data_IF_054050014902
#
_entry.id   IF_054050014902
#
_cell.length_a   1.000
_cell.length_b   1.000
_cell.length_c   1.000
_cell.angle_alpha   90.00
_cell.angle_beta   90.00
_cell.angle_gamma   90.00
#
_symmetry.space_group_name_H-M   'P 1'
#
loop_
_entity.id
_entity.type
_entity.pdbx_description
1 polymer ?
#
# COMPACT_ATOMS: atom_id res chain seq x y z
N UNK A 1 17.48 -24.22 -10.45
CA UNK A 1 16.60 -22.59 -10.88
C UNK A 1 16.26 -21.93 -10.38
N UNK A 2 15.02 -22.05 -9.66
CA UNK A 2 14.30 -21.11 -9.36
C UNK A 2 14.69 -20.62 -7.79
N UNK A 3 14.79 -21.66 -6.90
CA UNK A 3 15.50 -20.39 -5.79
C UNK A 3 16.86 -19.52 -5.92
N UNK A 4 17.73 -19.97 -6.86
CA UNK A 4 18.46 -19.12 -6.55
C UNK A 4 18.47 -17.81 -7.68
N UNK A 5 17.40 -17.99 -8.55
CA UNK A 5 16.45 -16.75 -8.99
C UNK A 5 15.40 -15.73 -8.27
N UNK A 6 15.31 -16.69 -7.38
CA UNK A 6 14.44 -15.99 -6.55
C UNK A 6 15.68 -15.13 -5.19
N UNK A 7 16.21 -15.71 -5.01
CA UNK A 7 17.84 -14.88 -4.29
C UNK A 7 17.87 -14.02 -5.06
N UNK A 8 18.50 -13.98 -6.93
CA UNK A 8 19.08 -12.75 -6.63
C UNK A 8 17.89 -11.71 -6.93
N UNK A 9 16.83 -11.76 -7.48
CA UNK A 9 15.93 -11.07 -7.10
C UNK A 9 15.48 -10.34 -5.73
N UNK A 10 16.36 -10.99 -4.49
CA UNK A 10 15.58 -10.48 -3.34
C UNK A 10 17.14 -9.68 -3.06
N UNK A 11 18.33 -9.70 -3.34
CA UNK A 11 19.19 -9.41 -3.38
C UNK A 11 19.28 -8.10 -4.46
N UNK A 12 18.49 -8.09 -5.29
CA UNK A 12 18.80 -6.72 -6.66
C UNK A 12 17.55 -6.20 -5.85
N UNK A 13 16.60 -6.48 -4.92
CA UNK A 13 15.49 -5.34 -4.03
C UNK A 13 16.27 -4.81 -2.88
N UNK A 14 16.97 -5.47 -2.64
CA UNK A 14 18.40 -5.03 -1.43
C UNK A 14 19.21 -3.91 -1.65
N UNK A 15 19.82 -3.94 -2.90
CA UNK A 15 20.64 -3.22 -3.71
C UNK A 15 19.49 -1.94 -4.27
N UNK A 16 18.56 -1.88 -4.32
CA UNK A 16 17.22 -0.83 -4.77
C UNK A 16 16.92 0.32 -3.44
N UNK A 17 17.22 -0.61 -2.68
CA UNK A 17 16.76 -0.10 -1.16
C UNK A 17 14.88 -0.33 -0.98
N UNK A 18 14.75 -1.20 -1.43
CA UNK A 18 13.58 -1.85 -1.52
C UNK A 18 13.26 -3.18 0.06
N UNK A 19 13.25 -2.56 0.81
CA UNK A 19 12.92 -3.61 1.91
C UNK A 19 11.57 -4.67 2.37
N UNK A 20 11.10 -4.84 0.80
CA UNK A 20 9.75 -6.00 1.04
C UNK A 20 9.50 -6.30 -0.16
N UNK A 21 9.87 -7.46 -0.13
CA UNK A 21 9.52 -8.49 -1.51
C UNK A 21 8.86 -9.63 -1.44
N UNK A 22 7.91 -9.95 -2.24
CA UNK A 22 6.95 -11.25 -1.80
C UNK A 22 6.80 -11.81 -2.89
N UNK A 23 6.45 -12.81 -3.38
CA UNK A 23 6.60 -14.13 -4.27
C UNK A 23 5.03 -14.85 -4.10
N UNK A 24 3.77 -14.77 -5.11
CA UNK A 24 3.00 -15.11 -5.16
C UNK A 24 2.67 -16.16 -6.49
N UNK A 25 2.19 -17.54 -6.45
CA UNK A 25 1.99 -17.86 -7.46
C UNK A 25 0.69 -17.75 -8.13
N UNK A 26 0.25 -17.39 -9.54
CA UNK A 26 -0.84 -16.42 -10.14
C UNK A 26 -2.09 -17.85 -9.98
N UNK A 27 -1.93 -18.84 -9.50
CA UNK A 27 -2.91 -19.65 -9.34
C UNK A 27 -3.25 -19.29 -7.93
N UNK A 28 -2.83 -18.37 -6.93
CA UNK A 28 -3.86 -18.28 -5.68
C UNK A 28 -5.01 -17.37 -6.04
N UNK A 29 -4.71 -16.53 -6.93
CA UNK A 29 -6.17 -15.44 -7.97
C UNK A 29 -6.94 -16.49 -7.84
N UNK A 30 -6.96 -17.77 -7.82
CA UNK A 30 -8.27 -18.43 -8.61
C UNK A 30 -8.82 -19.41 -7.15
N UNK A 31 -8.26 -18.98 -6.21
CA UNK A 31 -8.63 -19.22 -4.71
C UNK A 31 -9.92 -18.83 -3.94
N UNK A 32 -10.84 -19.29 -3.11
CA UNK A 32 -12.21 -18.58 -3.20
C UNK A 32 -12.09 -17.97 -1.90
N UNK A 33 -10.76 -17.17 -1.66
CA UNK A 33 -10.24 -16.14 -0.63
C UNK A 33 -10.79 -14.69 -0.97
N UNK A 34 -11.01 -14.27 -2.25
CA UNK A 34 -11.48 -13.35 -2.80
C UNK A 34 -12.49 -13.23 -3.21
N UNK A 35 -13.72 -14.27 -3.75
CA UNK A 35 -14.78 -14.09 -4.28
C UNK A 35 -15.73 -13.90 -3.00
N UNK A 36 -16.56 -12.04 -3.51
CA UNK A 36 -17.27 -12.28 -5.02
C UNK A 36 -16.15 -10.88 -5.48
N UNK A 37 -14.81 -10.31 -5.04
CA UNK A 37 -14.60 -8.76 -4.93
C UNK A 37 -13.68 -8.89 -5.58
N UNK A 38 -12.51 -9.84 -6.10
CA UNK A 38 -11.77 -9.97 -7.80
C UNK A 38 -12.40 -10.25 -8.88
N UNK A 39 -12.64 -9.08 -9.85
CA UNK A 39 -13.42 -10.05 -11.07
C UNK A 39 -11.88 -10.67 -12.03
N UNK A 40 -12.64 -11.79 -12.84
CA UNK A 40 -11.67 -12.00 -13.42
C UNK A 40 -10.94 -11.50 -14.40
N UNK A 41 -11.25 -10.11 -14.79
CA UNK A 41 -10.37 -9.28 -15.26
C UNK A 41 -8.84 -8.82 -14.67
N UNK A 42 -9.32 -8.88 -13.47
CA UNK A 42 -8.24 -8.26 -12.83
C UNK A 42 -7.20 -9.48 -12.16
N UNK A 43 -7.73 -10.52 -12.97
CA UNK A 43 -6.20 -11.75 -12.25
C UNK A 43 -4.92 -11.13 -13.22
N UNK A 44 -3.67 -12.10 -12.70
CA UNK A 44 -2.71 -11.34 -13.49
C UNK A 44 -2.44 -12.54 -14.94
N UNK A 45 -3.22 -13.29 -15.11
CA UNK A 45 -3.38 -13.92 -16.38
C UNK A 45 -4.07 -13.36 -17.52
N UNK A 46 -5.28 -12.57 -16.62
CA UNK A 46 -6.03 -11.69 -18.05
C UNK A 46 -5.42 -10.40 -18.30
N UNK A 47 -4.16 -10.12 -17.51
CA UNK A 47 -3.31 -9.18 -17.84
C UNK A 47 -2.74 -9.68 -18.44
N UNK A 48 -1.60 -10.26 -18.03
CA UNK A 48 0.09 -11.47 -18.79
C UNK A 48 -0.25 -12.46 -18.55
N UNK A 49 -1.29 -13.11 -19.93
CA UNK A 49 -1.11 -14.90 -19.91
C UNK A 49 -0.49 -15.85 -19.32
N UNK A 50 1.29 -15.32 -20.06
CA UNK A 50 2.45 -15.94 -19.18
C UNK A 50 2.73 -16.13 -18.06
N UNK A 51 1.99 -15.50 -17.40
CA UNK A 51 2.21 -15.24 -15.73
C UNK A 51 1.67 -16.09 -14.90
N UNK A 52 3.15 -17.07 -14.21
CA UNK A 52 3.50 -17.83 -13.70
C UNK A 52 3.17 -17.09 -12.36
N UNK A 53 3.98 -16.43 -11.75
CA UNK A 53 4.75 -15.86 -10.64
C UNK A 53 4.20 -14.19 -10.49
N UNK A 54 4.17 -13.67 -9.40
CA UNK A 54 3.71 -12.23 -9.07
C UNK A 54 4.73 -12.05 -8.18
N UNK A 55 5.67 -11.21 -8.57
CA UNK A 55 6.72 -10.69 -7.45
C UNK A 55 6.12 -9.23 -6.95
N UNK A 56 5.89 -8.82 -5.57
CA UNK A 56 5.57 -7.54 -5.41
C UNK A 56 6.49 -7.09 -4.25
N UNK A 57 6.59 -5.76 -4.42
CA UNK A 57 7.48 -5.07 -4.03
C UNK A 57 7.03 -4.09 -3.18
N UNK A 58 7.62 -3.33 -2.01
CA UNK A 58 7.07 -2.90 -1.11
C UNK A 58 8.31 -1.62 -0.46
N UNK A 59 7.51 -0.51 -0.74
CA UNK A 59 8.47 0.62 0.34
C UNK A 59 7.74 1.55 1.25
N UNK A 60 8.09 1.83 2.36
CA UNK A 60 7.50 2.26 3.24
C UNK A 60 7.38 3.81 3.00
N UNK A 61 6.22 4.24 3.66
CA UNK A 61 5.96 5.65 4.11
C UNK A 61 6.01 6.12 4.86
N UNK A 62 7.64 7.16 5.24
CA UNK A 62 7.82 7.78 6.34
C UNK A 62 6.75 8.27 6.94
N UNK A 63 6.66 7.86 8.77
CA UNK A 63 5.82 7.90 9.78
C UNK A 63 5.26 9.47 10.11
N UNK A 64 7.14 10.16 10.02
CA UNK A 64 6.85 11.60 10.73
C UNK A 64 6.36 12.34 9.65
N UNK A 65 6.49 12.57 8.19
CA UNK A 65 5.94 13.11 7.48
C UNK A 65 4.81 12.80 7.26
N UNK A 66 4.29 11.30 7.37
CA UNK A 66 2.73 11.12 7.11
C UNK A 66 1.69 11.61 8.19
N UNK A 67 2.38 11.72 9.55
CA UNK A 67 2.18 12.65 10.68
C UNK A 67 1.60 14.03 10.55
N UNK A 68 2.22 15.01 9.25
CA UNK A 68 1.70 16.14 8.69
C UNK A 68 0.56 16.11 7.98
N UNK A 69 0.19 14.73 7.48
CA UNK A 69 -0.77 14.64 6.35
C UNK A 69 -2.26 15.16 7.09
N UNK A 70 -3.30 15.61 6.10
CA UNK A 70 -2.95 16.13 4.80
C UNK A 70 -2.32 17.33 4.44
N UNK A 71 -0.89 16.91 3.90
CA UNK A 71 -0.07 18.63 3.79
C UNK A 71 0.56 18.17 2.40
N UNK A 72 1.40 19.18 2.08
CA UNK A 72 2.27 19.21 0.85
C UNK A 72 3.60 18.07 1.11
N UNK A 73 3.90 18.26 2.37
CA UNK A 73 5.62 17.26 2.63
C UNK A 73 4.74 15.90 1.78
N UNK A 74 3.69 15.33 2.61
CA UNK A 74 3.10 14.02 2.48
C UNK A 74 2.52 13.58 0.83
N UNK A 75 1.95 14.74 0.29
CA UNK A 75 2.11 14.50 -0.94
C UNK A 75 3.00 13.94 -1.99
N UNK A 76 4.66 15.09 -1.36
CA UNK A 76 5.28 15.21 -2.42
C UNK A 76 6.08 13.38 -1.65
N UNK A 77 6.36 13.47 -0.48
CA UNK A 77 6.60 11.86 -0.45
C UNK A 77 5.87 10.78 -1.31
N UNK A 78 4.49 10.82 -0.89
CA UNK A 78 3.85 9.92 -1.81
C UNK A 78 4.30 10.03 -3.29
N UNK A 79 4.48 11.08 -3.93
CA UNK A 79 5.12 10.91 -5.32
C UNK A 79 6.15 10.52 -5.52
N UNK A 80 7.45 10.79 -4.31
CA UNK A 80 8.68 10.28 -4.37
C UNK A 80 8.44 8.68 -3.94
N UNK A 81 7.64 8.19 -3.32
CA UNK A 81 7.54 6.67 -2.77
C UNK A 81 7.35 5.85 -4.30
N UNK A 82 6.03 6.33 -4.90
CA UNK A 82 5.48 5.90 -6.02
C UNK A 82 6.46 6.03 -7.78
N UNK A 83 7.05 7.22 -7.73
CA UNK A 83 7.90 7.30 -8.73
C UNK A 83 9.21 5.99 -8.67
N UNK A 84 9.73 6.20 -7.18
CA UNK A 84 10.37 4.86 -6.82
C UNK A 84 10.22 3.19 -6.73
N UNK A 85 8.81 3.47 -7.01
CA UNK A 85 8.72 1.66 -6.80
C UNK A 85 8.39 1.83 -8.39
N UNK A 86 7.61 2.30 -9.40
CA UNK A 86 7.62 2.36 -10.97
C UNK A 86 9.27 2.09 -11.24
N UNK A 87 10.11 2.77 -11.08
CA UNK A 87 11.36 3.07 -11.78
C UNK A 87 12.06 1.45 -11.06
N UNK A 88 11.21 0.98 -10.06
CA UNK A 88 12.06 -0.25 -9.25
C UNK A 88 11.91 -1.60 -9.62
N UNK A 89 9.98 -1.36 -10.24
CA UNK A 89 9.43 -2.62 -10.80
C UNK A 89 9.75 -2.94 -12.32
N UNK A 90 10.03 -1.50 -13.15
CA UNK A 90 10.67 -1.43 -14.20
C UNK A 90 11.80 -2.32 -14.20
N UNK A 91 12.72 -1.69 -13.19
CA UNK A 91 14.38 -2.12 -13.82
C UNK A 91 14.23 -3.88 -13.00
N UNK A 92 13.41 -4.05 -12.27
CA UNK A 92 13.30 -5.83 -11.53
C UNK A 92 12.29 -6.44 -13.05
N UNK A 93 11.54 -5.62 -13.73
CA UNK A 93 11.40 -7.04 -15.16
C UNK A 93 12.52 -6.62 -16.37
N UNK A 94 12.89 -5.54 -16.59
CA UNK A 94 14.12 -5.78 -17.82
C UNK A 94 14.79 -6.75 -17.15
N UNK A 95 15.73 -7.02 -16.01
CA UNK A 95 16.36 -8.01 -14.96
C UNK A 95 16.02 -9.30 -15.54
N UNK A 96 14.64 -9.57 -15.61
CA UNK A 96 14.34 -10.77 -15.85
C UNK A 96 13.98 -11.13 -17.35
N UNK A 97 13.81 -10.14 -18.17
CA UNK A 97 13.53 -10.34 -19.55
C UNK A 97 15.03 -10.17 -20.30
N UNK A 98 16.30 -9.73 -19.61
CA UNK A 98 17.39 -10.37 -19.73
C UNK A 98 17.69 -11.80 -19.65
N UNK A 99 17.20 -12.50 -18.66
CA UNK A 99 17.29 -13.71 -18.55
C UNK A 99 16.66 -14.51 -19.39
N UNK A 100 15.59 -14.14 -20.47
CA UNK A 100 14.66 -14.71 -21.07
C UNK A 100 13.61 -15.42 -20.21
N UNK A 101 13.04 -14.56 -19.59
CA UNK A 101 12.18 -14.47 -18.73
C UNK A 101 10.88 -13.32 -19.10
N UNK A 102 9.99 -13.79 -19.48
CA UNK A 102 9.08 -12.86 -20.21
C UNK A 102 8.54 -11.94 -18.62
N UNK A 103 8.43 -10.99 -18.68
CA UNK A 103 8.15 -10.23 -17.40
C UNK A 103 7.68 -8.70 -17.85
N UNK A 104 6.71 -8.37 -17.23
CA UNK A 104 6.09 -6.64 -17.27
C UNK A 104 6.09 -6.27 -15.83
N UNK A 105 5.92 -5.12 -15.38
CA UNK A 105 6.07 -4.48 -14.50
C UNK A 105 4.33 -3.84 -14.84
N UNK A 106 3.58 -3.87 -13.56
CA UNK A 106 2.73 -3.27 -12.90
C UNK A 106 2.52 -1.98 -12.24
N UNK A 107 1.88 -0.82 -12.89
CA UNK A 107 2.35 0.57 -12.14
C UNK A 107 1.13 0.57 -11.36
N UNK A 108 2.05 1.30 -10.16
CA UNK A 108 1.28 1.49 -8.86
C UNK A 108 0.12 1.84 -8.70
N UNK A 109 -0.29 2.82 -9.84
CA UNK A 109 -1.70 3.19 -9.93
C UNK A 109 -2.31 2.86 -10.96
N UNK A 110 -2.96 2.15 -11.31
CA UNK A 110 -3.72 1.65 -12.43
C UNK A 110 -5.52 2.31 -12.57
N UNK A 111 -5.29 3.72 -12.63
CA UNK A 111 -6.93 4.50 -12.77
C UNK A 111 -5.97 5.50 -13.64
N UNK A 112 -5.27 6.29 -13.76
CA UNK A 112 -5.20 7.25 -14.71
C UNK A 112 -4.83 8.87 -13.78
N UNK A 113 -6.16 8.84 -13.16
CA UNK A 113 -6.54 10.27 -12.61
C UNK A 113 -7.67 9.88 -11.34
N UNK A 114 -7.64 10.87 -10.19
CA UNK A 114 -8.71 10.64 -9.11
C UNK A 114 -9.94 10.96 -9.34
N UNK A 115 -10.35 11.42 -11.07
CA UNK A 115 -11.26 11.88 -11.31
C UNK A 115 -12.60 10.54 -11.45
N UNK A 116 -11.42 9.64 -11.99
CA UNK A 116 -12.10 8.33 -12.63
C UNK A 116 -12.54 7.44 -11.36
N UNK A 117 -11.98 7.45 -10.48
CA UNK A 117 -12.28 7.06 -8.92
C UNK A 117 -13.78 6.90 -8.52
N UNK A 118 -14.24 8.64 -8.54
CA UNK A 118 -15.23 8.39 -8.27
C UNK A 118 -16.79 8.06 -9.15
N UNK A 119 -16.52 7.57 -10.43
CA UNK A 119 -17.42 7.03 -11.29
C UNK A 119 -16.90 5.63 -11.41
N UNK A 120 -15.45 5.26 -11.17
CA UNK A 120 -15.22 3.61 -11.45
C UNK A 120 -13.85 3.67 -10.35
N UNK A 121 -14.39 3.23 -9.02
CA UNK A 121 -13.61 2.93 -7.80
C UNK A 121 -12.79 2.08 -7.86
N UNK A 122 -11.87 1.46 -9.33
CA UNK A 122 -11.23 0.51 -9.35
C UNK A 122 -10.00 0.50 -10.09
N UNK A 123 -8.51 0.43 -9.62
CA UNK A 123 -7.58 0.63 -10.67
C UNK A 123 -7.60 -1.50 -11.29
N UNK A 124 -7.10 -1.35 -12.58
CA UNK A 124 -7.47 -2.41 -13.22
C UNK A 124 -6.66 -3.72 -12.41
N UNK A 125 -5.56 -3.62 -11.50
CA UNK A 125 -4.87 -4.71 -10.77
C UNK A 125 -4.74 -4.19 -9.15
N UNK A 126 -4.90 -5.26 -8.23
CA UNK A 126 -4.65 -4.73 -6.60
C UNK A 126 -3.48 -5.13 -5.89
N UNK A 127 -2.45 -4.22 -6.18
CA UNK A 127 -1.40 -4.51 -5.52
C UNK A 127 -1.48 -4.90 -3.93
N UNK A 128 -2.40 -4.80 -3.32
CA UNK A 128 -2.86 -4.87 -2.30
C UNK A 128 -2.85 -6.38 -2.16
N UNK A 129 -4.12 -7.45 -2.66
CA UNK A 129 -4.47 -8.16 -2.94
C UNK A 129 -2.61 -9.02 -3.24
N UNK A 130 -2.34 -8.45 -4.24
CA UNK A 130 -1.35 -9.17 -4.49
C UNK A 130 0.17 -9.21 -3.20
N UNK A 131 -0.03 -8.02 -2.77
CA UNK A 131 0.60 -8.74 -1.40
C UNK A 131 0.43 -9.10 -0.49
N UNK A 132 -1.16 -9.39 -0.47
CA UNK A 132 -1.46 -10.61 1.02
C UNK A 132 -0.86 -11.89 0.07
N UNK A 133 -1.52 -12.06 -0.81
CA UNK A 133 -1.11 -13.20 -1.36
C UNK A 133 0.48 -13.78 -1.69
N UNK A 134 1.15 -12.57 -1.56
CA UNK A 134 2.56 -12.58 -1.46
C UNK A 134 3.12 -12.85 -0.32
N UNK A 135 2.27 -13.18 0.93
CA UNK A 135 2.46 -12.99 1.87
C UNK A 135 3.18 -11.50 2.79
N UNK A 136 3.41 -10.85 2.41
CA UNK A 136 3.46 -9.48 3.12
C UNK A 136 3.20 -9.15 4.11
N UNK A 137 1.59 -9.42 4.32
CA UNK A 137 0.85 -9.06 5.34
C UNK A 137 -0.52 -9.05 5.23
N UNK A 138 -1.63 -8.72 6.26
CA UNK A 138 -3.00 -9.23 5.77
C UNK A 138 -4.01 -7.78 5.96
N UNK A 139 -4.91 -7.61 5.55
CA UNK A 139 -6.16 -6.84 5.47
C UNK A 139 -6.65 -6.34 7.14
N UNK A 140 -6.14 -5.21 7.27
CA UNK A 140 -6.78 -4.30 8.17
C UNK A 140 -8.48 -3.81 8.21
N UNK A 141 -8.99 -3.75 9.12
CA UNK A 141 -9.84 -2.79 9.11
C UNK A 141 -10.63 -1.82 8.03
N UNK A 142 -9.69 -0.83 8.02
CA UNK A 142 -9.25 0.57 7.01
C UNK A 142 -8.91 -0.42 6.08
N UNK A 143 -9.03 -1.44 4.92
CA UNK A 143 -8.60 -2.13 4.14
C UNK A 143 -7.65 -1.69 3.33
N UNK A 144 -6.47 -1.33 4.15
CA UNK A 144 -4.96 -1.49 3.92
C UNK A 144 -4.28 -2.57 3.93
N UNK A 145 -3.18 -3.43 3.47
CA UNK A 145 -2.48 -4.11 3.72
C UNK A 145 -1.65 -3.35 4.82
N UNK A 146 -1.97 -4.25 6.05
CA UNK A 146 -0.78 -4.30 6.96
C UNK A 146 0.29 -5.25 7.24
N UNK A 147 1.70 -4.40 6.97
CA UNK A 147 2.96 -5.24 7.49
C UNK A 147 3.28 -4.74 8.82
N UNK A 148 3.88 -6.19 9.31
CA UNK A 148 4.75 -6.45 10.84
C UNK A 148 5.29 -4.91 10.64
N UNK A 149 6.49 -4.93 9.66
CA UNK A 149 7.20 -3.86 9.69
C UNK A 149 6.86 -2.18 9.71
N UNK A 150 5.61 -1.95 9.26
CA UNK A 150 5.39 -0.36 8.69
C UNK A 150 3.95 -0.56 8.84
N UNK A 151 3.54 -1.47 9.04
CA UNK A 151 1.97 -1.46 9.25
C UNK A 151 0.74 -1.29 8.14
N UNK A 152 0.18 -0.34 7.61
CA UNK A 152 0.09 -0.01 6.58
C UNK A 152 0.54 1.44 6.09
N UNK A 153 1.74 2.01 6.50
CA UNK A 153 2.67 2.71 5.99
C UNK A 153 3.27 1.94 4.79
N UNK A 154 2.99 1.53 3.70
CA UNK A 154 3.62 0.87 2.35
C UNK A 154 2.72 1.07 1.36
N UNK A 155 3.60 1.34 0.61
CA UNK A 155 3.15 1.11 -0.90
C UNK A 155 3.38 0.20 -1.61
N UNK A 156 2.70 -0.33 -2.28
CA UNK A 156 3.04 -1.80 -3.51
C UNK A 156 3.41 -1.55 -4.99
N UNK A 157 4.28 -2.19 -5.58
CA UNK A 157 4.11 -2.19 -7.15
C UNK A 157 3.78 -3.59 -7.16
N UNK A 158 3.77 -4.05 -8.62
CA UNK A 158 4.19 -5.61 -8.44
C UNK A 158 4.88 -5.58 -9.98
N UNK A 159 5.52 -7.18 -10.44
CA UNK A 159 5.90 -7.82 -11.26
C UNK A 159 5.34 -9.08 -11.78
N UNK A 160 4.58 -9.33 -12.56
CA UNK A 160 4.12 -10.20 -13.56
C UNK A 160 5.28 -11.22 -14.38
N UNK A 161 6.11 -12.21 -13.82
CA UNK A 161 6.96 -12.96 -15.13
C UNK A 161 5.90 -14.40 -15.26
N UNK A 162 6.50 -15.15 -16.55
CA UNK A 162 6.51 -16.16 -16.75
C UNK A 162 7.60 -17.70 -16.03
N UNK A 163 8.34 -16.83 -15.02
CA UNK A 163 9.08 -17.79 -14.47
C UNK A 163 8.18 -18.01 -13.31
N UNK A 164 8.16 -19.55 -13.00
CA UNK A 164 8.44 -20.18 -11.68
C UNK A 164 9.38 -20.40 -10.86
N UNK A 165 8.87 -19.03 -9.74
CA UNK A 165 9.39 -18.45 -8.42
C UNK A 165 8.74 -19.24 -7.43
N UNK A 166 9.79 -20.16 -6.28
CA UNK A 166 8.61 -20.63 -4.82
C UNK A 166 8.06 -19.78 -3.93
N UNK A 167 7.15 -19.80 -3.79
CA UNK A 167 6.13 -18.88 -3.48
C UNK A 167 6.31 -18.62 -1.64
N UNK A 168 6.05 -17.45 -1.17
CA UNK A 168 6.17 -17.10 0.12
C UNK A 168 4.61 -17.73 0.73
N UNK A 169 4.86 -17.99 2.20
CA UNK A 169 3.59 -18.35 2.63
C UNK A 169 2.79 -17.17 3.01
N UNK A 170 1.29 -17.42 2.52
CA UNK A 170 0.14 -16.19 3.38
C UNK A 170 0.41 -16.37 5.19
N UNK A 171 0.35 -14.88 5.24
CA UNK A 171 0.41 -14.99 6.56
C UNK A 171 -1.02 -14.97 7.07
N UNK A 172 -1.12 -16.18 8.27
CA UNK A 172 -2.17 -16.57 8.54
C UNK A 172 -3.18 -15.50 9.56
N UNK A 173 -2.01 -15.08 10.87
CA UNK A 173 -2.68 -14.15 12.02
C UNK A 173 -2.51 -13.09 12.02
N UNK A 174 -3.96 -12.56 12.12
CA UNK A 174 -4.37 -11.08 11.57
C UNK A 174 -3.28 -9.76 12.60
N UNK A 175 -3.00 -9.17 12.13
CA UNK A 175 -2.30 -7.88 12.49
C UNK A 175 -3.16 -6.86 13.00
N UNK A 176 -3.86 -7.05 12.30
CA UNK A 176 -5.33 -5.67 12.89
C UNK A 176 -5.87 -5.95 14.47
N UNK A 177 -5.64 -5.17 14.95
CA UNK A 177 -6.12 -5.36 16.62
C UNK A 177 -7.77 -4.61 16.47
N UNK A 178 -8.36 -4.43 15.87
CA UNK A 178 -9.68 -4.10 15.45
C UNK A 178 -10.00 -2.40 16.43
N UNK A 179 -8.78 -1.84 16.61
CA UNK A 179 -8.92 -0.92 17.83
C UNK A 179 -10.18 0.81 17.58
N UNK A 180 -10.36 0.54 16.27
CA UNK A 180 -11.20 1.59 15.79
C UNK A 180 -10.48 2.99 15.37
N UNK A 181 -9.07 3.24 15.57
CA UNK A 181 -8.71 4.44 15.29
C UNK A 181 -8.70 4.54 13.75
N UNK A 182 -8.68 3.49 12.98
CA UNK A 182 -8.59 4.60 11.62
C UNK A 182 -10.45 4.87 11.39
N UNK A 183 -11.23 3.94 11.82
CA UNK A 183 -12.75 4.28 11.47
C UNK A 183 -13.34 5.97 12.53
N UNK A 184 -12.72 5.85 13.61
CA UNK A 184 -13.23 7.04 13.92
C UNK A 184 -12.40 8.17 13.62
N UNK A 185 -11.14 8.63 12.94
CA UNK A 185 -10.35 9.40 12.18
C UNK A 185 -10.86 9.89 10.86
N UNK A 186 -11.30 8.93 10.33
CA UNK A 186 -11.99 8.97 8.61
C UNK A 186 -13.12 10.28 8.69
N UNK A 187 -12.71 11.32 8.08
CA UNK A 187 -13.25 12.39 8.09
C UNK A 187 -14.32 12.82 7.33
N UNK A 188 -14.78 11.45 6.50
CA UNK A 188 -15.71 11.03 5.34
C UNK A 188 -16.45 10.11 5.85
N UNK A 189 -16.39 9.34 6.86
CA UNK A 189 -16.78 8.00 7.91
C UNK A 189 -16.37 6.99 6.36
N UNK A 190 -15.78 7.17 5.67
CA UNK A 190 -16.12 5.92 4.94
C UNK A 190 -15.18 4.37 5.17
N UNK A 191 -15.45 4.35 6.61
CA UNK A 191 -14.90 2.79 6.74
C UNK A 191 -15.94 2.25 8.10
N UNK A 192 -16.49 1.51 8.06
CA UNK A 192 -17.54 0.36 8.69
C UNK A 192 -17.01 0.11 9.52
N UNK A 193 -15.97 -0.31 10.16
CA UNK A 193 -15.25 -0.64 11.16
C UNK A 193 -15.39 -1.91 11.22
N UNK A 194 -16.05 -3.26 10.33
CA UNK A 194 -16.47 -4.41 9.64
C UNK A 194 -14.60 -4.84 9.52
N UNK A 195 -14.03 -6.41 9.53
CA UNK A 195 -13.40 -6.97 9.07
C UNK A 195 -13.66 -7.58 7.47
N UNK A 196 -12.01 -6.92 6.84
CA UNK A 196 -11.96 -7.13 5.39
C UNK A 196 -12.20 -8.80 5.62
N UNK A 197 -12.97 -9.17 4.27
CA UNK A 197 -13.57 -8.29 3.24
C UNK A 197 -15.23 -8.09 3.36
N UNK A 198 -15.60 -8.34 4.75
CA UNK A 198 -17.25 -8.39 4.91
C UNK A 198 -16.98 -6.49 4.95
N UNK A 199 -16.21 -6.07 5.70
CA UNK A 199 -15.98 -4.52 5.95
C UNK A 199 -15.56 -4.00 4.95
N UNK A 200 -15.96 -2.71 3.88
CA UNK A 200 -15.45 -2.04 2.92
C UNK A 200 -15.07 -0.62 3.14
N UNK A 201 -14.57 0.29 2.78
CA UNK A 201 -14.02 1.42 2.35
C UNK A 201 -15.17 1.74 1.44
N UNK A 202 -16.58 2.89 1.83
CA UNK A 202 -16.70 3.77 0.78
C UNK A 202 -15.54 4.50 -0.20
N UNK A 203 -15.53 3.87 -1.11
CA UNK A 203 -14.64 4.07 -2.02
C UNK A 203 -14.71 5.69 -2.89
N UNK A 204 -16.24 5.75 -2.75
CA UNK A 204 -16.69 6.87 -3.53
C UNK A 204 -16.05 8.21 -2.88
N UNK A 205 -16.74 8.31 -1.64
CA UNK A 205 -16.59 9.00 -0.63
C UNK A 205 -14.84 9.25 -0.03
N UNK A 206 -13.82 8.43 -0.13
CA UNK A 206 -12.82 8.51 0.30
C UNK A 206 -12.11 9.12 -1.71
N UNK A 207 -12.42 8.99 -2.57
CA UNK A 207 -12.28 9.33 -4.07
C UNK A 207 -12.29 11.02 -4.09
N UNK A 208 -13.75 11.41 -3.70
CA UNK A 208 -14.08 12.59 -3.71
C UNK A 208 -13.60 13.65 -2.50
N UNK A 209 -12.82 13.19 -0.86
CA UNK A 209 -12.31 13.91 -0.40
C UNK A 209 -11.09 14.21 -0.97
N UNK A 210 -10.03 12.64 -1.57
CA UNK A 210 -8.59 12.99 -2.03
C UNK A 210 -9.03 13.74 -3.44
N UNK A 211 -10.08 14.16 -3.86
CA UNK A 211 -9.97 14.66 -4.95
C UNK A 211 -9.57 16.46 -4.83
N UNK A 212 -10.79 16.55 -3.89
CA UNK A 212 -10.91 18.33 -3.47
C UNK A 212 -9.33 18.44 -2.69
N UNK A 213 -8.28 17.46 -1.78
CA UNK A 213 -7.45 17.53 -1.29
C UNK A 213 -6.32 18.20 -2.47
N UNK A 214 -6.66 16.63 -3.78
CA UNK A 214 -5.74 17.36 -4.60
C UNK A 214 -5.65 18.60 -5.61
N UNK A 215 -6.50 19.31 -5.26
CA UNK A 215 -6.94 20.22 -5.94
C UNK A 215 -6.05 21.61 -5.42
N UNK A 216 -5.83 20.76 -4.10
CA UNK A 216 -4.66 21.86 -3.31
C UNK A 216 -3.43 21.40 -3.03
N UNK A 217 -3.47 20.29 -3.72
CA UNK A 217 -1.97 19.68 -3.46
C UNK A 217 -1.13 19.03 -2.34
N UNK A 218 -2.45 18.41 -1.80
CA UNK A 218 -1.99 18.06 -0.08
C UNK A 218 -2.94 16.52 -0.35
N UNK A 219 -3.01 15.88 -1.53
CA UNK A 219 -3.29 14.65 -1.65
C UNK A 219 -2.33 13.56 -1.59
N UNK A 220 -2.79 12.27 -0.72
CA UNK A 220 -3.64 11.72 -0.78
C UNK A 220 -4.44 12.29 1.02
N UNK A 221 -4.98 11.89 1.91
CA UNK A 221 -5.46 12.05 2.92
C UNK A 221 -4.25 11.45 3.80
N UNK A 222 -4.46 10.40 3.83
CA UNK A 222 -3.88 9.34 5.04
C UNK A 222 -4.16 9.63 6.20
N UNK A 223 -5.13 9.76 6.68
CA UNK A 223 -5.70 9.87 8.30
C UNK A 223 -5.88 8.52 8.82
N UNK A 224 -6.15 7.86 7.77
CA UNK A 224 -6.82 5.81 8.62
C UNK A 224 -5.16 5.16 8.64
N UNK A 225 -4.20 5.71 7.93
CA UNK A 225 -2.74 4.86 8.12
C UNK A 225 -2.44 5.86 8.81
N UNK A 226 -1.99 6.91 8.72
CA UNK A 226 -1.59 7.29 10.36
C UNK A 226 -1.30 7.42 11.70
N UNK A 227 -2.83 7.10 12.22
CA UNK A 227 -3.36 6.61 13.16
C UNK A 227 -3.26 5.29 13.48
N UNK A 228 -2.56 4.57 12.67
CA UNK A 228 -3.07 2.79 12.89
C UNK A 228 -1.79 2.41 13.79
N UNK A 229 -2.08 2.08 14.70
CA UNK A 229 -1.35 1.54 15.64
C UNK A 229 -0.05 0.51 15.16
N UNK A 230 -0.44 -0.21 14.51
CA UNK A 230 0.52 -1.54 13.98
C UNK A 230 1.46 -1.26 13.12
N UNK A 231 2.98 -1.69 13.25
CA UNK A 231 3.78 -1.57 12.68
C UNK A 231 5.06 -1.37 13.57
N UNK A 232 6.28 -1.92 13.58
CA UNK A 232 7.65 -1.73 14.46
C UNK A 232 8.22 -0.35 14.12
N UNK A 233 8.00 0.07 12.66
CA UNK A 233 8.60 1.35 12.30
C UNK A 233 7.72 2.88 13.72
N UNK A 234 6.74 2.38 14.58
CA UNK A 234 6.72 3.18 15.69
C UNK A 234 7.62 3.47 16.60
N UNK A 235 8.27 2.15 17.02
CA UNK A 235 9.43 2.19 17.71
C UNK A 235 10.87 3.16 17.76
N UNK A 236 10.74 2.76 16.37
CA UNK A 236 12.11 3.95 15.37
C UNK A 236 11.88 5.56 15.91
N UNK A 237 10.52 6.07 16.21
CA UNK A 237 10.09 7.53 16.31
C UNK A 237 9.69 7.41 17.38
N UNK A 238 9.71 6.96 18.42
CA UNK A 238 8.69 6.72 19.71
C UNK A 238 7.28 7.53 19.33
N UNK A 239 7.27 6.54 18.87
CA UNK A 239 5.09 7.12 18.11
C UNK A 239 4.22 5.78 18.80
N UNK A 240 4.53 5.16 19.89
CA UNK A 240 3.81 3.72 20.47
C UNK A 240 2.54 3.92 21.17
N UNK A 241 2.48 5.48 21.56
CA UNK A 241 1.00 6.50 22.16
C UNK A 241 0.52 6.99 21.12
N UNK A 242 -0.93 5.89 21.16
CA UNK A 242 -1.59 6.67 20.02
C UNK A 242 -2.81 7.83 20.54
N UNK A 243 -2.49 8.34 21.37
CA UNK A 243 -3.36 9.47 22.42
C UNK A 243 -2.54 10.58 21.88
N UNK A 244 -1.62 10.67 21.25
CA UNK A 244 -0.80 11.81 20.49
C UNK A 244 -1.76 12.71 19.31
N UNK A 245 -2.54 11.24 18.86
CA UNK A 245 -3.63 11.67 17.16
C UNK A 245 -5.15 12.00 17.74
N UNK A 246 -4.77 11.58 19.20
CA UNK A 246 -6.60 11.80 19.45
C UNK A 246 -7.02 12.51 20.41
N UNK A 247 -5.81 13.43 21.37
CA UNK A 247 -6.38 14.59 22.12
C UNK A 247 -5.15 15.67 22.02
N UNK A 248 -5.47 16.63 22.55
CA UNK A 248 -4.29 18.12 22.76
C UNK A 248 -3.68 17.73 24.42
N UNK A 249 -2.40 17.05 24.34
CA UNK A 249 -2.25 16.93 25.67
C UNK A 249 -0.85 17.93 25.90
N UNK A 250 -0.50 18.43 26.50
CA UNK A 250 0.85 19.24 26.40
C UNK A 250 2.49 18.46 26.25
N UNK A 251 1.86 17.43 26.44
CA UNK A 251 3.44 16.27 26.19
C UNK A 251 3.52 16.30 24.81
N UNK A 252 2.56 16.46 23.76
CA UNK A 252 2.46 15.81 22.44
C UNK A 252 2.14 17.49 21.40
N UNK A 253 2.76 18.73 22.16
CA UNK A 253 2.54 20.20 21.69
C UNK A 253 3.10 20.66 20.95
N UNK A 254 4.51 20.40 20.90
CA UNK A 254 5.77 20.33 20.06
C UNK A 254 5.35 19.48 18.77
N UNK A 255 4.78 18.34 18.74
CA UNK A 255 4.64 17.82 17.41
C UNK A 255 2.99 18.69 16.81
N UNK A 256 2.29 18.82 17.14
CA UNK A 256 1.15 19.42 16.92
C UNK A 256 1.47 20.61 16.30
N UNK A 257 2.24 21.33 17.02
CA UNK A 257 3.00 22.55 16.44
C UNK A 257 3.42 22.49 15.22
N UNK A 258 4.65 21.68 15.83
CA UNK A 258 4.80 21.45 13.72
C UNK A 258 4.10 20.63 12.69
N UNK A 259 3.57 19.57 12.91
CA UNK A 259 2.13 19.49 11.97
C UNK A 259 1.92 20.62 11.47
N UNK A 260 1.20 21.18 12.17
CA UNK A 260 -0.02 22.59 12.09
C UNK A 260 0.90 23.56 11.28
N UNK A 261 2.23 24.33 11.46
CA UNK A 261 2.68 24.79 10.78
C UNK A 261 3.21 24.04 9.50
N UNK A 262 3.34 22.86 8.93
CA UNK A 262 3.67 22.25 7.96
C UNK A 262 2.16 22.48 7.14
N UNK A 263 1.44 22.36 7.61
CA UNK A 263 -0.53 22.12 6.93
C UNK A 263 -0.09 23.78 6.19
N UNK A 264 0.39 24.61 6.91
CA UNK A 264 -0.32 26.13 6.73
C UNK A 264 0.33 26.31 5.18
N UNK A 265 0.99 25.28 4.95
CA UNK A 265 1.74 25.48 3.60
C UNK A 265 0.68 24.25 2.65
N UNK A 266 0.60 24.75 1.41
CA UNK A 266 0.50 24.44 0.30
C UNK A 266 -0.62 25.10 -0.19
N UNK A 267 -1.26 24.66 -1.89
CA UNK A 267 -2.46 25.30 -2.48
C UNK A 267 -3.67 25.81 -1.45
N UNK A 268 -4.26 27.21 -1.60
CA UNK A 268 -5.44 27.51 -1.42
C UNK A 268 -6.61 27.46 -2.28
#
# INVERSE_FOLDING_TARGET
MSLALKQKIITKCAELDIPLVGFAPARRWDEPLFEPWIPEEFRPQSIFPETRTVIVIGLPVSLPILETAPSIYYHELYRTVNTHLDVSGYRISLILNSLQLPSIWIPRDGYGSISILKERPLAFFSHRHAAFLAGLGNFGINNMLLTEKYGPRVRFASIFTAADIPPDPVIQNPLCTSCMLCVNSCPVKALDGRKYPKGLTDKKACAIRSEALSKRYISPCGLCIKVCPVGGDRKLYAREDMRMYTGDSMEYEKYHKAWKHVRSYGGR
#
